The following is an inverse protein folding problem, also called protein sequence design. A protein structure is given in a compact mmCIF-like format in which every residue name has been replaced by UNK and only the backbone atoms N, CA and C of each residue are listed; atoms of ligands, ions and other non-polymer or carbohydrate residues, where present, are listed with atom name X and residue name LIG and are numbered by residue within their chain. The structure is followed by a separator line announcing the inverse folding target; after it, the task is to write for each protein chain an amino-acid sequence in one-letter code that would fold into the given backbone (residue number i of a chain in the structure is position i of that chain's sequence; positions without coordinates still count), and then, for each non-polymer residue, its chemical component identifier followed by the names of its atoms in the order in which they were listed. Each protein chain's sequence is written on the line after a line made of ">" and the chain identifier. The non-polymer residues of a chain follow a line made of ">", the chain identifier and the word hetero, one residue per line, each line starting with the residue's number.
data_IF_441022735422
#
_entry.id   IF_441022735422
#
_cell.length_a   1.000
_cell.length_b   1.000
_cell.length_c   1.000
_cell.angle_alpha   90.00
_cell.angle_beta   90.00
_cell.angle_gamma   90.00
#
_symmetry.space_group_name_H-M   'P 1'
#
loop_
_entity.id
_entity.type
_entity.pdbx_description
1 polymer ?
#
# COMPACT_ATOMS: atom_id res chain seq x y z
N UNK A 1 2.67 -15.86 -1.07
CA UNK A 1 2.00 -16.68 -2.23
C UNK A 1 1.09 -15.95 -2.91
N UNK A 2 -0.21 -15.19 -2.38
CA UNK A 2 -0.80 -14.69 -2.96
C UNK A 2 -0.65 -13.45 -4.17
N UNK A 3 0.52 -12.83 -2.64
CA UNK A 3 1.11 -11.85 -3.45
C UNK A 3 2.59 -11.74 -4.42
N UNK A 4 3.05 -13.08 -4.53
CA UNK A 4 4.24 -13.60 -5.71
C UNK A 4 3.40 -14.28 -6.78
N UNK A 5 2.25 -14.69 -6.63
CA UNK A 5 1.96 -15.27 -8.03
C UNK A 5 1.10 -14.24 -8.24
N UNK A 6 0.47 -13.03 -8.16
CA UNK A 6 0.16 -11.57 -8.68
C UNK A 6 1.09 -11.19 -9.43
N UNK A 7 2.04 -10.91 -9.07
CA UNK A 7 3.45 -10.24 -9.23
C UNK A 7 3.57 -10.98 -10.71
N UNK A 8 4.01 -12.40 -10.63
CA UNK A 8 4.24 -13.21 -11.82
C UNK A 8 3.57 -12.94 -12.63
N UNK A 9 2.08 -13.41 -12.35
CA UNK A 9 0.73 -12.91 -13.48
C UNK A 9 0.88 -11.78 -14.25
N UNK A 10 0.94 -10.97 -13.70
CA UNK A 10 0.78 -9.31 -13.55
C UNK A 10 2.21 -8.96 -14.79
N UNK A 11 3.11 -9.32 -14.57
CA UNK A 11 4.74 -9.20 -15.18
C UNK A 11 4.44 -7.86 -13.91
N UNK A 12 4.79 -7.51 -12.89
CA UNK A 12 4.75 -6.52 -12.41
C UNK A 12 6.14 -6.08 -12.44
N UNK A 13 6.93 -5.04 -12.46
CA UNK A 13 7.82 -4.33 -12.41
C UNK A 13 8.32 -3.18 -11.26
N UNK A 14 7.46 -2.40 -11.16
CA UNK A 14 7.39 -1.23 -10.43
C UNK A 14 6.35 -1.34 -9.52
N UNK A 15 6.65 -0.94 -8.02
CA UNK A 15 6.12 -1.62 -6.59
C UNK A 15 5.77 -0.14 -5.67
N UNK A 16 4.83 0.74 -5.80
CA UNK A 16 4.30 1.76 -4.60
C UNK A 16 3.79 0.52 -3.39
N UNK A 17 4.26 0.45 -2.55
CA UNK A 17 3.97 0.28 -1.10
C UNK A 17 3.93 1.35 0.05
N UNK A 18 2.47 1.03 0.72
CA UNK A 18 1.94 2.26 1.87
C UNK A 18 1.78 1.57 2.91
N UNK A 19 2.71 1.53 3.87
CA UNK A 19 2.61 0.85 5.29
C UNK A 19 3.85 -0.45 5.02
N UNK A 20 4.65 -0.61 6.08
CA UNK A 20 5.60 -1.78 5.81
C UNK A 20 6.01 -2.25 6.89
N UNK A 21 5.24 -1.70 8.50
CA UNK A 21 5.35 -2.17 9.40
C UNK A 21 6.74 -2.74 9.56
N UNK A 22 7.33 -3.92 9.90
CA UNK A 22 8.51 -4.19 10.12
C UNK A 22 9.14 -4.18 8.40
N UNK A 23 8.96 -4.80 7.32
CA UNK A 23 9.20 -4.52 6.08
C UNK A 23 9.15 -6.11 5.61
N UNK A 24 8.38 -7.38 6.23
CA UNK A 24 8.03 -8.09 6.10
C UNK A 24 7.53 -8.57 4.55
N UNK A 25 6.54 -7.63 4.10
CA UNK A 25 5.62 -7.94 3.11
C UNK A 25 6.23 -7.37 1.50
N UNK A 26 7.17 -6.05 1.96
CA UNK A 26 8.28 -5.11 1.21
C UNK A 26 9.32 -6.38 0.87
N UNK A 27 9.83 -6.91 1.84
CA UNK A 27 10.91 -8.25 1.24
C UNK A 27 10.33 -9.11 0.82
N UNK A 28 8.64 -9.95 0.92
CA UNK A 28 8.46 -10.93 -0.01
C UNK A 28 7.90 -10.40 -1.55
N UNK A 29 7.79 -9.14 -1.02
CA UNK A 29 7.44 -8.41 -2.82
C UNK A 29 9.08 -8.05 -3.77
N UNK A 30 10.02 -8.19 -3.15
CA UNK A 30 11.13 -7.50 -3.70
C UNK A 30 11.55 -8.83 -4.20
N UNK A 31 11.45 -9.85 -3.37
CA UNK A 31 11.67 -11.29 -3.47
C UNK A 31 10.99 -11.86 -5.20
N UNK A 32 9.75 -11.42 -4.80
CA UNK A 32 9.08 -11.99 -5.77
C UNK A 32 9.65 -11.20 -7.25
N UNK A 33 10.06 -9.94 -7.39
CA UNK A 33 10.33 -9.14 -8.71
C UNK A 33 11.93 -9.35 -8.89
N UNK A 34 12.48 -10.08 -8.01
CA UNK A 34 13.62 -11.24 -8.33
C UNK A 34 13.72 -12.44 -9.52
N UNK A 35 12.54 -12.74 -9.18
CA UNK A 35 11.85 -13.89 -9.87
C UNK A 35 11.35 -13.29 -11.16
N UNK A 36 10.98 -12.53 -11.35
CA UNK A 36 10.23 -12.04 -12.38
C UNK A 36 11.22 -11.37 -13.30
N UNK A 37 12.78 -11.31 -13.12
CA UNK A 37 13.92 -10.85 -13.80
C UNK A 37 13.99 -9.10 -13.37
N UNK A 38 13.64 -9.24 -12.15
CA UNK A 38 13.97 -7.88 -11.61
C UNK A 38 12.96 -6.72 -11.40
N UNK A 39 13.49 -5.73 -10.70
CA UNK A 39 12.18 -4.48 -10.65
C UNK A 39 12.56 -3.99 -9.41
N UNK A 40 11.71 -2.48 -8.95
CA UNK A 40 12.10 -1.24 -8.07
C UNK A 40 10.82 -1.35 -6.99
N UNK A 41 10.89 -1.04 -5.77
CA UNK A 41 10.02 -0.96 -4.91
C UNK A 41 10.32 0.33 -4.30
N UNK A 42 9.24 1.44 -4.42
CA UNK A 42 9.73 2.54 -3.06
C UNK A 42 7.86 2.10 -1.82
N UNK A 43 8.64 2.03 -0.88
CA UNK A 43 7.61 2.28 0.43
C UNK A 43 7.93 2.65 1.45
N UNK A 44 6.96 3.21 1.73
CA UNK A 44 6.37 4.57 3.13
C UNK A 44 5.87 4.36 4.13
N UNK A 45 6.37 4.39 5.51
CA UNK A 45 5.73 4.38 6.03
C UNK A 45 5.78 5.69 7.18
N UNK A 46 5.36 5.51 8.89
CA UNK A 46 5.52 6.39 9.66
C UNK A 46 6.81 6.33 10.33
N UNK A 47 7.36 7.02 11.08
CA UNK A 47 8.74 7.46 11.06
C UNK A 47 8.91 6.43 12.55
N UNK A 48 7.92 6.02 12.81
CA UNK A 48 7.21 5.01 14.52
C UNK A 48 7.83 3.90 14.17
N UNK A 49 7.77 3.52 12.39
CA UNK A 49 8.64 1.79 12.10
C UNK A 49 9.79 1.79 12.32
N UNK A 50 10.30 3.12 12.05
CA UNK A 50 12.33 2.97 12.43
C UNK A 50 12.66 2.31 13.91
N UNK A 51 11.60 2.43 14.69
CA UNK A 51 11.98 2.23 15.87
C UNK A 51 11.57 0.30 16.15
N UNK A 52 11.10 -0.18 15.30
CA UNK A 52 10.97 -1.43 15.22
C UNK A 52 12.03 -2.65 15.34
N UNK A 53 11.75 -3.81 15.46
CA UNK A 53 12.95 -4.46 15.84
C UNK A 53 12.72 -6.07 15.62
N UNK A 54 12.95 -6.43 14.01
CA UNK A 54 13.85 -5.60 12.89
C UNK A 54 12.77 -4.36 12.36
N UNK A 55 13.68 -3.56 11.86
CA UNK A 55 13.26 -2.82 11.23
C UNK A 55 13.43 -2.99 9.36
N UNK A 56 12.70 -2.31 8.99
CA UNK A 56 12.76 -2.48 7.59
C UNK A 56 14.37 -2.58 7.20
N UNK A 57 15.35 -1.51 7.38
CA UNK A 57 16.18 -1.91 6.70
C UNK A 57 17.01 -2.87 7.08
N UNK A 58 17.20 -3.39 8.38
CA UNK A 58 17.63 -4.57 8.74
C UNK A 58 17.51 -5.83 8.22
N UNK A 59 15.98 -5.52 8.34
CA UNK A 59 15.26 -7.22 7.36
C UNK A 59 15.73 -7.02 5.74
N UNK A 60 15.47 -6.19 4.76
CA UNK A 60 16.18 -5.94 3.24
C UNK A 60 17.91 -6.44 3.48
N UNK A 61 18.26 -5.69 4.16
CA UNK A 61 20.06 -5.89 4.33
C UNK A 61 20.16 -7.31 4.51
N UNK A 62 19.79 -8.14 5.36
CA UNK A 62 19.88 -9.34 5.84
C UNK A 62 19.44 -10.16 4.71
N UNK A 63 18.16 -10.29 3.94
CA UNK A 63 17.55 -10.63 2.77
C UNK A 63 18.49 -10.59 1.50
N UNK A 64 19.10 -9.41 1.40
CA UNK A 64 20.18 -9.09 0.27
C UNK A 64 19.08 -7.76 -0.65
N UNK A 65 18.22 -7.44 -0.23
CA UNK A 65 17.02 -6.42 -1.32
C UNK A 65 17.30 -4.96 -1.07
N UNK A 66 18.38 -4.83 -0.48
CA UNK A 66 18.41 -3.06 -0.03
C UNK A 66 18.53 -2.09 -1.80
N UNK A 67 19.21 -2.63 -2.29
CA UNK A 67 18.96 -1.80 -3.65
C UNK A 67 17.88 -1.90 -4.48
N UNK A 68 16.96 -3.17 -3.66
CA UNK A 68 15.83 -3.13 -4.93
C UNK A 68 14.65 -2.24 -4.03
N UNK A 69 14.92 -1.83 -2.90
CA UNK A 69 13.67 -1.53 -2.41
C UNK A 69 14.15 0.34 -2.20
N UNK A 70 13.61 1.40 -2.60
CA UNK A 70 13.57 2.92 -2.05
C UNK A 70 12.55 2.82 -0.24
N UNK A 71 12.90 3.51 0.38
CA UNK A 71 11.91 3.27 1.73
C UNK A 71 12.13 4.43 2.37
N UNK A 72 10.81 5.14 2.57
CA UNK A 72 11.08 6.17 3.29
C UNK A 72 9.79 6.35 4.39
N UNK A 73 10.24 7.35 5.75
CA UNK A 73 9.75 7.66 6.80
C UNK A 73 9.34 9.04 7.22
N UNK A 74 7.95 8.88 7.32
CA UNK A 74 7.03 10.35 7.21
C UNK A 74 6.51 10.78 8.52
N UNK A 75 6.39 11.30 9.12
CA UNK A 75 6.43 12.20 10.34
C UNK A 75 4.46 11.95 10.71
N UNK A 76 4.04 12.17 9.66
CA UNK A 76 2.66 11.55 9.85
C UNK A 76 1.70 10.88 8.66
N UNK A 77 1.97 10.66 7.67
CA UNK A 77 0.94 9.98 7.02
C UNK A 77 2.03 9.77 5.51
N UNK A 78 2.46 9.01 4.27
CA UNK A 78 2.59 8.46 3.61
C UNK A 78 2.28 9.52 2.23
N UNK A 79 0.79 9.78 2.50
CA UNK A 79 0.55 11.11 1.59
C UNK A 79 1.84 11.57 1.68
N UNK A 80 1.87 12.53 2.28
CA UNK A 80 2.88 13.52 1.80
C UNK A 80 4.23 12.87 1.22
N UNK A 81 4.61 11.79 1.68
CA UNK A 81 5.47 11.63 0.24
C UNK A 81 5.19 11.12 -1.16
N UNK A 82 3.79 10.68 -1.05
CA UNK A 82 3.43 10.51 -2.65
C UNK A 82 3.11 12.05 -3.01
N UNK A 83 3.06 13.17 -2.34
CA UNK A 83 2.59 13.95 -3.34
C UNK A 83 3.92 15.00 -3.61
N UNK A 84 5.35 14.46 -2.99
CA UNK A 84 6.57 14.72 -3.02
C UNK A 84 6.82 13.83 -4.29
N UNK A 85 6.16 12.48 -4.70
CA UNK A 85 6.44 12.03 -5.75
C UNK A 85 5.85 12.51 -7.15
N UNK A 86 4.68 13.10 -6.81
CA UNK A 86 4.11 13.52 -8.13
C UNK A 86 4.37 14.68 -8.24
N UNK A 87 5.22 15.83 -7.26
CA UNK A 87 5.67 16.85 -7.79
C UNK A 87 6.86 16.85 -8.62
N UNK A 88 7.80 15.42 -8.01
CA UNK A 88 8.75 15.15 -8.63
C UNK A 88 8.51 14.30 -10.59
N UNK A 89 7.59 14.03 -10.62
CA UNK A 89 7.34 13.21 -12.19
C UNK A 89 7.59 12.14 -12.65
N UNK A 90 8.71 12.04 -11.78
CA UNK A 90 9.93 10.68 -12.59
C UNK A 90 9.40 9.14 -12.51
N UNK A 91 8.36 9.05 -11.32
CA UNK A 91 8.07 7.76 -11.14
C UNK A 91 6.79 7.29 -11.38
N UNK A 92 6.36 6.21 -12.20
CA UNK A 92 5.02 5.33 -12.04
C UNK A 92 5.24 4.10 -11.55
N UNK A 93 4.03 3.39 -11.67
CA UNK A 93 3.87 2.44 -10.94
C UNK A 93 2.91 1.48 -10.96
N UNK A 94 3.57 -0.05 -11.29
CA UNK A 94 2.39 -1.15 -12.07
C UNK A 94 1.26 -1.58 -11.06
N UNK A 95 2.32 -1.51 -9.80
CA UNK A 95 1.46 -1.93 -9.05
C UNK A 95 1.47 -1.09 -7.17
N UNK A 96 0.33 -0.68 -6.30
CA UNK A 96 0.05 -0.12 -5.43
C UNK A 96 -0.31 -0.69 -4.53
N UNK A 97 0.43 -1.19 -3.22
CA UNK A 97 -0.14 -2.11 -2.47
C UNK A 97 -0.65 -1.04 -1.37
N UNK A 98 -1.84 -1.15 -0.59
CA UNK A 98 -2.23 0.26 0.38
C UNK A 98 -2.19 -0.80 1.90
N UNK A 99 -1.62 -0.87 2.20
CA UNK A 99 -1.83 -1.23 3.51
C UNK A 99 -1.34 -0.77 4.69
N UNK A 100 -1.82 0.53 5.12
CA UNK A 100 -1.42 1.68 6.17
C UNK A 100 -2.09 2.42 6.98
N UNK A 101 -3.07 3.08 7.49
CA UNK A 101 -3.34 3.72 7.84
C UNK A 101 -5.05 3.28 8.65
N UNK A 102 -5.35 2.25 7.71
CA UNK A 102 -6.33 1.35 7.69
C UNK A 102 -7.33 2.78 8.32
N UNK A 103 -7.86 4.12 7.74
CA UNK A 103 -8.71 4.91 8.23
C UNK A 103 -9.39 5.90 6.65
N UNK A 104 -10.68 5.90 6.94
CA UNK A 104 -11.16 6.74 6.03
C UNK A 104 -10.45 7.59 5.23
N UNK A 105 -9.45 8.74 5.95
CA UNK A 105 -9.08 9.97 5.67
C UNK A 105 -7.72 9.82 4.97
N UNK A 106 -6.41 8.99 5.30
CA UNK A 106 -5.67 8.33 5.06
C UNK A 106 -6.10 7.64 3.48
N UNK A 107 -6.86 6.54 3.81
CA UNK A 107 -6.75 5.62 2.97
C UNK A 107 -7.61 6.09 1.56
N UNK A 108 -8.60 7.26 1.99
CA UNK A 108 -9.36 7.34 1.17
C UNK A 108 -8.73 8.77 0.19
N UNK A 109 -7.60 9.68 1.23
CA UNK A 109 -6.98 10.78 0.02
C UNK A 109 -5.79 9.75 -0.49
N UNK A 110 -5.15 8.42 0.03
CA UNK A 110 -3.84 7.88 -0.75
C UNK A 110 -4.30 7.07 -2.49
N UNK A 111 -6.24 6.56 -2.38
CA UNK A 111 -6.41 6.46 -3.30
C UNK A 111 -6.14 7.76 -4.11
N UNK A 112 -6.72 8.87 -4.55
CA UNK A 112 -6.12 9.52 -5.62
C UNK A 112 -4.99 10.21 -5.42
N UNK A 113 -3.97 10.16 -4.33
CA UNK A 113 -2.68 10.45 -5.08
C UNK A 113 -1.72 9.06 -5.97
N UNK A 114 -2.41 7.59 -5.30
CA UNK A 114 -1.96 6.58 -5.93
C UNK A 114 -2.69 6.81 -7.13
N UNK A 115 -3.71 7.17 -8.05
CA UNK A 115 -4.44 7.25 -9.31
C UNK A 115 -3.32 8.13 -9.72
N UNK A 116 -2.67 8.88 -9.18
CA UNK A 116 -2.09 9.97 -10.39
C UNK A 116 -0.61 9.38 -10.70
N UNK A 117 -0.36 8.67 -10.02
CA UNK A 117 1.41 7.68 -9.71
C UNK A 117 0.76 6.29 -10.10
N UNK A 118 -0.11 5.33 -10.78
CA UNK A 118 -0.30 4.18 -11.10
C UNK A 118 -0.74 4.41 -12.48
N UNK A 119 0.21 3.71 -13.35
CA UNK A 119 0.04 3.79 -15.02
C UNK A 119 -1.27 3.27 -15.24
N UNK A 120 -1.51 3.32 -16.40
CA UNK A 120 -2.57 2.66 -17.14
C UNK A 120 -2.51 1.33 -17.58
N UNK A 121 -3.42 0.46 -17.10
CA UNK A 121 -2.91 -1.00 -16.81
C UNK A 121 -2.41 -1.29 -15.65
N UNK A 122 -1.93 -0.69 -14.82
CA UNK A 122 -1.42 -0.97 -13.26
C UNK A 122 -2.52 -1.23 -12.56
N UNK A 123 -2.30 -2.16 -11.17
CA UNK A 123 -3.15 -2.47 -10.24
C UNK A 123 -3.11 -1.76 -8.74
N UNK A 124 -3.95 -1.54 -8.00
CA UNK A 124 -4.16 -1.42 -6.85
C UNK A 124 -4.63 -2.04 -6.09
N UNK A 125 -3.95 -2.65 -4.95
CA UNK A 125 -4.79 -3.82 -4.07
C UNK A 125 -4.79 -2.76 -2.62
N UNK A 126 -5.37 -3.24 -1.99
CA UNK A 126 -6.13 -2.56 -0.49
C UNK A 126 -6.13 -3.97 0.43
N UNK A 127 -5.03 -3.75 1.33
CA UNK A 127 -5.23 -4.85 2.35
C UNK A 127 -6.56 -4.24 3.07
N UNK A 128 -6.44 -5.24 4.10
CA UNK A 128 -7.33 -5.22 5.34
C UNK A 128 -9.20 -4.17 5.16
N UNK A 129 -9.62 -4.60 4.24
CA UNK A 129 -10.46 -4.32 3.88
C UNK A 129 -11.94 -4.34 4.85
N UNK A 130 -11.71 -5.40 5.82
CA UNK A 130 -12.62 -5.38 6.83
C UNK A 130 -12.21 -5.14 8.62
N UNK A 131 -11.07 -5.10 8.29
CA UNK A 131 -10.16 -4.40 9.58
C UNK A 131 -10.90 -3.13 10.26
N UNK A 132 -11.06 -3.51 11.67
CA UNK A 132 -11.82 -2.42 13.01
C UNK A 132 -11.01 -2.08 13.59
N UNK A 133 -11.10 -0.70 14.13
CA UNK A 133 -10.14 -0.38 15.59
C UNK A 133 -11.18 -0.58 16.58
N UNK A 134 -11.70 -1.64 16.94
CA UNK A 134 -13.02 -1.86 18.03
C UNK A 134 -11.98 -2.63 19.18
N UNK A 135 -11.09 -3.36 18.69
CA UNK A 135 -10.38 -4.30 19.56
C UNK A 135 -9.47 -3.32 20.04
N UNK A 136 -8.80 -1.99 19.26
CA UNK A 136 -7.25 -1.69 19.78
C UNK A 136 -7.58 -0.63 21.23
N UNK A 137 -7.06 -1.22 21.97
CA UNK A 137 -7.08 -0.75 23.69
C UNK A 137 -5.77 0.89 23.21
N UNK A 138 -5.32 1.61 22.48
CA UNK A 138 -4.49 2.13 22.02
C UNK A 138 -5.09 3.25 22.38
N UNK A 139 -4.68 4.62 23.23
CA UNK A 139 -5.10 5.65 23.57
C UNK A 139 -5.93 6.43 22.22
N UNK A 140 -5.00 6.24 21.00
CA UNK A 140 -4.88 7.34 20.01
C UNK A 140 -6.64 6.09 19.48
N UNK A 141 -6.50 5.11 19.33
CA UNK A 141 -8.09 4.70 19.33
C UNK A 141 -9.34 4.98 19.94
N UNK A 142 -9.16 4.80 20.96
CA UNK A 142 -10.47 5.61 22.12
C UNK A 142 -10.05 6.56 22.03
N UNK A 143 -9.78 7.76 21.48
CA UNK A 143 -10.25 8.78 21.37
C UNK A 143 -10.92 8.85 19.72
N UNK A 144 -11.23 8.53 19.67
CA UNK A 144 -12.26 8.39 18.08
C UNK A 144 -13.50 7.86 18.67
N UNK A 145 -14.93 8.42 17.80
CA UNK A 145 -15.96 8.08 18.04
C UNK A 145 -16.19 6.52 17.83
N UNK A 146 -17.03 5.82 18.41
CA UNK A 146 -17.59 4.67 18.75
C UNK A 146 -17.60 4.65 17.21
N UNK A 147 -18.47 4.41 16.19
CA UNK A 147 -18.73 4.99 14.63
C UNK A 147 -17.60 4.89 14.09
N UNK A 148 -16.61 5.85 14.26
CA UNK A 148 -15.58 5.28 13.84
C UNK A 148 -14.46 4.07 14.07
N UNK A 149 -14.83 4.01 14.83
CA UNK A 149 -14.24 2.39 15.78
C UNK A 149 -14.47 0.86 15.21
N UNK A 150 -15.87 1.39 15.17
CA UNK A 150 -16.57 -0.42 14.44
C UNK A 150 -16.41 -0.37 13.26
N UNK A 151 -16.35 0.95 12.18
CA UNK A 151 -16.77 1.03 10.94
C UNK A 151 -15.25 0.32 9.82
N UNK A 152 -15.67 -0.32 9.27
CA UNK A 152 -14.46 -1.07 8.61
C UNK A 152 -14.22 -0.14 7.59
N UNK A 153 -13.09 0.81 7.99
CA UNK A 153 -13.07 2.32 6.80
C UNK A 153 -12.35 1.83 5.85
N UNK A 154 -11.62 1.17 5.55
CA UNK A 154 -11.07 0.70 4.04
C UNK A 154 -11.83 0.02 3.38
N UNK A 155 -13.31 -0.45 3.58
CA UNK A 155 -14.28 -1.02 3.08
C UNK A 155 -14.89 0.25 2.45
N UNK A 156 -15.45 1.24 3.48
CA UNK A 156 -15.63 2.10 2.99
C UNK A 156 -15.18 2.96 1.82
N UNK A 157 -14.05 3.06 1.98
CA UNK A 157 -12.90 3.47 0.75
C UNK A 157 -13.28 2.76 -0.61
N UNK A 158 -13.27 1.62 -0.34
CA UNK A 158 -13.23 0.23 -1.61
C UNK A 158 -14.43 0.60 -2.58
N UNK A 159 -15.91 0.38 -1.51
CA UNK A 159 -16.85 0.69 -1.85
C UNK A 159 -17.43 2.31 -2.34
N UNK A 160 -16.97 3.18 -2.02
CA UNK A 160 -17.42 4.50 -2.14
C UNK A 160 -16.82 5.35 -2.92
N UNK A 161 -15.34 4.87 -2.82
CA UNK A 161 -14.58 5.61 -4.08
C UNK A 161 -14.47 5.03 -5.36
N UNK A 162 -13.29 3.51 -4.31
CA UNK A 162 -12.79 2.82 -5.48
C UNK A 162 -13.80 2.36 -6.78
N UNK A 163 -14.65 1.33 -6.17
CA UNK A 163 -15.55 0.57 -7.36
C UNK A 163 -16.40 1.38 -8.10
N UNK A 164 -16.60 2.74 -7.70
CA UNK A 164 -17.56 3.50 -8.52
C UNK A 164 -16.47 4.52 -9.88
N UNK A 165 -15.54 4.12 -9.12
CA UNK A 165 -14.19 5.69 -10.19
C UNK A 165 -14.35 4.74 -11.24
N UNK A 166 -14.36 5.95 -12.59
CA UNK A 166 -14.28 5.54 -13.70
C UNK A 166 -13.56 5.22 -14.33
N UNK A 167 -12.85 5.13 -13.71
CA UNK A 167 -10.94 4.95 -14.32
C UNK A 167 -10.02 3.53 -13.66
N UNK A 168 -11.23 2.87 -13.28
CA UNK A 168 -10.95 1.82 -12.50
C UNK A 168 -11.72 0.33 -12.99
N UNK A 169 -11.66 -1.15 -12.98
CA UNK A 169 -12.06 -1.75 -13.40
C UNK A 169 -11.71 -3.71 -13.48
N UNK A 170 -12.01 -4.49 -13.05
CA UNK A 170 -11.41 -5.87 -12.92
C UNK A 170 -11.51 -5.90 -11.31
N UNK A 171 -12.40 -5.65 -10.47
CA UNK A 171 -13.02 -5.68 -9.35
C UNK A 171 -13.24 -6.57 -8.79
N UNK A 172 -12.10 -7.16 -7.96
CA UNK A 172 -12.27 -8.63 -6.92
C UNK A 172 -12.39 -8.55 -5.92
N UNK A 173 -12.53 -9.13 -5.15
CA UNK A 173 -11.71 -9.31 -3.71
C UNK A 173 -11.18 -10.96 -3.38
N UNK A 174 -10.41 -10.90 -2.55
CA UNK A 174 -9.71 -12.35 -2.26
C UNK A 174 -8.81 -12.24 -0.91
N UNK A 175 -9.41 -13.71 0.13
CA UNK A 175 -8.48 -13.02 1.35
C UNK A 175 -8.84 -12.16 2.25
N UNK A 176 -9.35 -11.06 2.07
CA UNK A 176 -10.25 -9.83 2.54
C UNK A 176 -9.21 -8.55 2.05
N UNK A 177 -8.37 -8.87 0.95
CA UNK A 177 -8.12 -8.26 -0.03
C UNK A 177 -8.90 -7.53 -1.19
N UNK A 178 -9.27 -6.15 -1.55
CA UNK A 178 -9.36 -5.68 -2.78
C UNK A 178 -8.14 -5.34 -3.51
N UNK A 179 -9.01 -5.72 -5.07
CA UNK A 179 -8.16 -5.50 -6.24
C UNK A 179 -8.98 -4.94 -6.80
N UNK A 180 -7.93 -3.73 -8.00
CA UNK A 180 -8.82 -2.94 -8.61
C UNK A 180 -8.03 -2.55 -9.51
N UNK A 181 -8.14 -2.54 -11.43
CA UNK A 181 -7.22 -2.26 -12.20
C UNK A 181 -7.76 -1.16 -12.75
N UNK A 182 -6.49 -0.07 -12.71
CA UNK A 182 -6.64 1.56 -14.01
C UNK A 182 -6.71 0.74 -15.35
N UNK A 183 -8.32 1.31 -15.67
CA UNK A 183 -7.77 1.31 -17.18
C UNK A 183 -7.21 2.45 -18.37
N UNK A 184 -6.92 2.29 -19.55
CA UNK A 184 -6.11 2.82 -20.20
C UNK A 184 -7.58 4.07 -20.98
N UNK A 185 -7.52 5.27 -20.70
CA UNK A 185 -8.84 6.42 -20.96
C UNK A 185 -8.35 6.93 -22.21
#
# INVERSE_FOLDING_TARGET
>A
KVMQDFIHQHNISSILALGFFHGVSTCYMAAALEEVGGGSIVSIDLESAQKRQPNIEELLEKCGYLNTVEFYYEPVSYNWRMMKLIEEQEKTFDLCYVDGGHDWYNTGLAFFLVDKLLQPGGWMIFDDLDWTMEHLDAKWALRKPEEERITPQVRKVWELLVKPHPHYSNFYEQDGWGYAQKIDI
#
